data_IF_763871124687
#
_entry.id   IF_763871124687
#
_cell.length_a   1.000
_cell.length_b   1.000
_cell.length_c   1.000
_cell.angle_alpha   90.00
_cell.angle_beta   90.00
_cell.angle_gamma   90.00
#
_symmetry.space_group_name_H-M   'P 1'
#
loop_
_entity.id
_entity.type
_entity.pdbx_description
1 polymer ?
#
# COMPACT_ATOMS: atom_id res chain seq x y z
N UNK A 1 1.22 14.23 4.72
CA UNK A 1 1.25 13.11 5.55
C UNK A 1 0.84 11.84 5.23
N UNK A 2 1.29 10.93 5.72
CA UNK A 2 0.30 9.89 5.54
C UNK A 2 -0.84 9.75 6.34
N UNK A 3 -1.63 9.07 5.93
CA UNK A 3 -2.73 9.01 6.85
C UNK A 3 -3.25 7.60 7.51
N UNK A 4 -3.60 7.22 8.34
CA UNK A 4 -3.50 5.86 9.37
C UNK A 4 -3.80 4.70 7.67
N UNK A 5 -4.75 5.14 6.82
CA UNK A 5 -4.99 4.01 5.45
C UNK A 5 -3.81 3.69 4.89
N UNK A 6 -3.06 4.74 4.87
CA UNK A 6 -1.62 4.38 4.00
C UNK A 6 -1.18 3.54 4.70
N UNK A 7 -0.85 3.83 5.91
CA UNK A 7 -0.32 2.96 6.99
C UNK A 7 -0.19 1.42 6.79
N UNK A 8 -1.54 0.74 7.09
CA UNK A 8 -2.30 0.04 6.97
C UNK A 8 -1.80 -0.55 5.10
N UNK A 9 -1.75 -0.01 4.31
CA UNK A 9 -1.60 -0.71 3.13
C UNK A 9 0.23 -1.11 3.24
N UNK A 10 0.93 0.23 4.02
CA UNK A 10 2.73 0.10 3.44
C UNK A 10 2.85 -1.35 4.73
N UNK A 11 2.41 -1.18 5.55
CA UNK A 11 1.99 -2.65 6.55
C UNK A 11 1.76 -3.83 5.93
N UNK A 12 0.65 -4.03 5.23
CA UNK A 12 0.37 -4.79 4.63
C UNK A 12 1.42 -5.79 3.33
N UNK A 13 2.40 -4.35 2.67
CA UNK A 13 2.71 -4.63 2.02
C UNK A 13 4.68 -5.24 2.50
N UNK A 14 4.78 -4.47 3.91
CA UNK A 14 5.86 -5.41 3.98
C UNK A 14 5.63 -6.88 4.85
N UNK A 15 4.34 -7.23 5.34
CA UNK A 15 4.55 -8.17 6.23
C UNK A 15 4.03 -9.06 4.83
N UNK A 16 3.93 -9.10 3.35
CA UNK A 16 3.01 -10.16 2.42
C UNK A 16 4.34 -10.17 1.82
N UNK A 17 5.17 -8.94 1.32
CA UNK A 17 6.18 -9.24 0.77
C UNK A 17 5.98 -9.06 -0.30
N UNK A 18 4.63 -8.75 -1.17
CA UNK A 18 4.28 -8.83 -2.12
C UNK A 18 3.30 -8.01 -2.19
N UNK A 19 2.51 -7.23 -3.34
CA UNK A 19 1.81 -6.22 -3.57
C UNK A 19 0.52 -6.94 -4.30
N UNK A 20 0.58 -8.16 -4.78
CA UNK A 20 -0.43 -9.19 -4.89
C UNK A 20 -0.34 -10.00 -3.51
N UNK A 21 -0.25 -10.47 -2.73
CA UNK A 21 -0.37 -10.94 -1.43
C UNK A 21 -0.89 -9.89 -0.60
N UNK A 22 0.06 -8.49 -0.83
CA UNK A 22 -1.07 -7.21 0.26
C UNK A 22 -2.40 -6.96 0.01
N UNK A 23 -3.06 -7.31 -1.64
CA UNK A 23 -3.99 -7.02 -2.23
C UNK A 23 -4.88 -8.23 -1.80
N UNK A 24 -4.06 -9.32 -1.60
CA UNK A 24 -5.08 -10.41 -0.73
C UNK A 24 -5.55 -10.24 0.27
N UNK A 25 -4.33 -9.72 1.34
CA UNK A 25 -4.70 -9.60 2.73
C UNK A 25 -5.99 -8.52 3.03
N UNK A 26 -5.56 -7.63 1.93
CA UNK A 26 -6.68 -5.72 2.63
C UNK A 26 -7.91 -6.36 1.95
N UNK A 27 -8.12 -7.64 0.78
CA UNK A 27 -9.21 -7.84 0.09
C UNK A 27 -9.56 -6.61 -0.67
N UNK A 28 -8.46 -6.07 -1.18
CA UNK A 28 -8.55 -5.05 -2.39
C UNK A 28 -8.05 -5.63 -3.88
N UNK A 29 -8.26 -4.82 -5.10
CA UNK A 29 -7.53 -4.82 -6.23
C UNK A 29 -5.91 -4.46 -6.28
N UNK A 30 -5.14 -5.77 -6.59
CA UNK A 30 -3.86 -5.29 -6.91
C UNK A 30 -3.48 -3.99 -7.80
N UNK A 31 -4.65 -3.18 -8.47
CA UNK A 31 -4.41 -1.97 -9.07
C UNK A 31 -4.72 -0.68 -7.98
N UNK A 32 -5.42 -1.12 -7.13
CA UNK A 32 -5.43 -0.39 -5.56
C UNK A 32 -4.51 -0.46 -5.14
N UNK A 33 -3.70 -1.30 -4.57
CA UNK A 33 -2.40 -1.28 -3.61
C UNK A 33 -1.19 -0.73 -5.01
N UNK A 34 -1.44 -0.67 -5.79
CA UNK A 34 -0.41 -0.05 -6.79
C UNK A 34 -0.67 1.28 -6.68
N UNK A 35 -1.84 1.46 -6.69
CA UNK A 35 -1.82 3.42 -6.93
C UNK A 35 -1.89 4.01 -5.28
N UNK A 36 -1.95 3.50 -4.40
CA UNK A 36 -1.85 3.57 -3.16
C UNK A 36 -0.24 3.57 -3.05
N UNK A 37 0.40 3.09 -3.41
CA UNK A 37 1.89 2.82 -2.95
C UNK A 37 2.63 3.76 -4.25
N UNK A 38 1.93 4.17 -5.23
CA UNK A 38 2.39 5.57 -5.51
C UNK A 38 1.98 6.69 -5.08
N UNK A 39 0.63 6.89 -4.28
CA UNK A 39 0.55 7.78 -3.70
C UNK A 39 1.13 8.21 -2.34
N UNK A 40 1.27 7.00 -2.33
CA UNK A 40 2.44 7.01 -0.40
C UNK A 40 3.76 7.44 -0.84
N UNK A 41 4.37 7.30 -1.77
CA UNK A 41 5.82 7.88 -2.41
C UNK A 41 6.08 9.51 -2.83
N UNK A 42 4.97 9.97 -3.36
CA UNK A 42 4.65 11.01 -3.66
C UNK A 42 5.02 11.67 -2.19
N UNK A 43 3.91 11.71 -1.42
CA UNK A 43 4.37 12.29 0.17
C UNK A 43 5.31 12.27 0.83
N UNK A 44 5.95 11.12 0.42
CA UNK A 44 7.54 10.84 0.99
C UNK A 44 8.77 11.82 0.42
N UNK A 45 8.13 12.06 -0.49
CA UNK A 45 9.35 13.96 -0.83
C UNK A 45 9.77 13.33 -2.01
N UNK A 46 9.81 12.23 -2.84
CA UNK A 46 10.12 12.02 -3.97
C UNK A 46 9.91 13.04 -5.04
#
# INVERSE_FOLDING_TARGET
>A
MLSWDDFRYVKAIAEARSLAGAADGLGVNHSTVFRRLAQIEQQLGS
#
